data_IF_784027864953
#
_entry.id   IF_784027864953
#
_cell.length_a   1.000
_cell.length_b   1.000
_cell.length_c   1.000
_cell.angle_alpha   90.00
_cell.angle_beta   90.00
_cell.angle_gamma   90.00
#
_symmetry.space_group_name_H-M   'P 1'
#
loop_
_entity.id
_entity.type
_entity.pdbx_description
1 polymer ?
#
# COMPACT_ATOMS: atom_id res chain seq x y z
N UNK A 1 -16.25 -2.27 4.46
CA UNK A 1 -14.63 -2.74 3.30
C UNK A 1 -14.67 -2.76 2.52
N UNK A 2 -15.95 -2.18 1.58
CA UNK A 2 -15.63 -1.74 0.24
C UNK A 2 -14.59 -0.12 0.18
N UNK A 3 -14.59 0.64 0.99
CA UNK A 3 -13.99 1.44 0.88
C UNK A 3 -12.60 1.66 1.20
N UNK A 4 -12.58 0.64 2.01
CA UNK A 4 -10.95 0.49 2.37
C UNK A 4 -9.95 -0.82 1.17
N UNK A 5 -11.03 -1.61 0.96
CA UNK A 5 -10.37 -2.47 -0.65
C UNK A 5 -10.50 -1.12 -1.66
N UNK A 6 -11.13 -0.25 -2.06
CA UNK A 6 -10.91 0.61 -2.72
C UNK A 6 -9.93 1.93 -2.81
N UNK A 7 -9.23 2.09 -1.01
CA UNK A 7 -8.60 2.92 -1.04
C UNK A 7 -7.22 1.70 -1.26
N UNK A 8 -6.78 0.57 -0.86
CA UNK A 8 -6.03 -0.07 -1.19
C UNK A 8 -5.58 0.06 -2.81
N UNK A 9 -6.73 0.05 -3.55
CA UNK A 9 -6.80 -0.01 -5.01
C UNK A 9 -6.11 1.19 -5.38
N UNK A 10 -6.43 2.38 -5.08
CA UNK A 10 -5.90 3.42 -5.33
C UNK A 10 -4.47 3.86 -5.01
N UNK A 11 -4.10 3.04 -3.49
CA UNK A 11 -2.68 3.16 -3.04
C UNK A 11 -1.89 2.55 -4.12
N UNK A 12 -2.49 1.27 -4.23
CA UNK A 12 -1.71 0.64 -5.74
C UNK A 12 -1.33 1.11 -7.10
N UNK A 13 -2.21 2.08 -7.48
CA UNK A 13 -2.13 2.53 -8.74
C UNK A 13 -1.46 3.51 -8.74
N UNK A 14 -1.11 4.36 -7.27
CA UNK A 14 -0.47 5.67 -6.89
C UNK A 14 1.12 5.02 -6.89
N UNK A 15 1.20 4.16 -5.98
CA UNK A 15 2.90 3.39 -6.08
C UNK A 15 3.24 2.92 -7.77
N UNK A 16 2.37 2.47 -8.98
CA UNK A 16 3.02 1.73 -9.87
C UNK A 16 3.14 3.49 -10.60
N UNK A 17 2.65 4.34 -10.26
CA UNK A 17 2.87 5.12 -11.29
C UNK A 17 4.00 6.05 -10.72
N UNK A 18 4.42 6.08 -9.04
CA UNK A 18 5.28 6.62 -8.51
C UNK A 18 6.52 5.94 -9.19
N UNK A 19 6.62 4.63 -8.88
CA UNK A 19 8.12 3.82 -9.62
C UNK A 19 8.13 4.01 -11.05
N UNK A 20 6.89 4.17 -11.49
CA UNK A 20 7.59 4.08 -13.08
C UNK A 20 7.99 5.76 -13.61
N UNK A 21 7.64 6.50 -13.03
CA UNK A 21 8.08 7.85 -12.49
C UNK A 21 9.49 7.85 -11.89
N UNK A 22 10.14 7.18 -10.88
CA UNK A 22 10.90 7.22 -10.80
C UNK A 22 12.16 6.25 -11.45
N UNK A 23 11.85 5.38 -11.91
CA UNK A 23 12.52 4.91 -13.14
C UNK A 23 12.81 5.40 -14.26
N UNK A 24 11.99 5.98 -15.06
CA UNK A 24 12.24 7.16 -16.14
C UNK A 24 12.74 8.72 -16.09
N UNK A 25 12.76 8.59 -14.65
CA UNK A 25 13.75 9.89 -13.95
C UNK A 25 14.95 9.77 -13.90
N UNK A 26 15.27 8.51 -13.77
CA UNK A 26 16.35 8.06 -13.18
C UNK A 26 17.35 7.67 -14.65
N UNK A 27 16.49 7.26 -15.92
CA UNK A 27 17.28 6.98 -16.90
C UNK A 27 17.26 8.19 -18.10
N UNK A 28 16.56 9.25 -18.01
CA UNK A 28 16.80 11.14 -17.79
C UNK A 28 17.74 11.27 -17.32
N UNK A 29 18.32 10.49 -16.27
CA UNK A 29 19.16 11.39 -15.83
C UNK A 29 20.46 10.62 -16.14
N UNK A 30 20.48 9.29 -16.31
CA UNK A 30 21.97 8.71 -17.15
C UNK A 30 22.10 9.28 -18.43
N UNK A 31 20.89 9.91 -19.24
CA UNK A 31 21.11 10.88 -20.63
C UNK A 31 21.13 12.19 -20.22
N UNK A 32 21.51 12.34 -19.48
CA UNK A 32 21.39 13.69 -19.28
C UNK A 32 20.57 14.95 -19.46
N UNK A 33 19.56 14.86 -19.74
CA UNK A 33 18.22 15.31 -19.76
C UNK A 33 17.49 15.65 -18.65
N UNK A 34 17.71 15.17 -17.41
CA UNK A 34 17.01 15.68 -15.88
C UNK A 34 17.97 16.40 -15.04
N UNK A 35 17.61 16.69 -14.51
CA UNK A 35 18.79 16.86 -13.05
C UNK A 35 18.93 15.78 -11.43
N UNK A 36 19.77 15.91 -11.29
CA UNK A 36 19.76 14.67 -9.69
C UNK A 36 18.75 15.02 -8.45
N UNK A 37 18.55 16.37 -8.75
CA UNK A 37 17.51 17.31 -7.68
C UNK A 37 15.92 16.27 -8.06
N UNK A 38 15.53 16.35 -9.60
CA UNK A 38 14.75 15.84 -9.95
C UNK A 38 14.90 14.28 -9.65
N UNK A 39 15.50 13.77 -9.84
CA UNK A 39 15.91 11.99 -9.45
C UNK A 39 15.24 11.73 -8.11
N UNK A 40 15.98 12.94 -7.24
CA UNK A 40 15.48 12.65 -5.40
C UNK A 40 14.33 12.92 -5.08
N UNK A 41 13.66 13.72 -5.97
CA UNK A 41 12.50 14.03 -5.84
C UNK A 41 11.01 12.62 -6.28
N UNK A 42 11.49 12.27 -7.40
CA UNK A 42 10.64 11.43 -7.81
C UNK A 42 10.73 9.70 -6.82
N UNK A 43 12.14 10.04 -7.04
CA UNK A 43 12.11 9.03 -5.11
C UNK A 43 11.81 8.98 -3.66
N UNK A 44 11.37 10.14 -3.33
CA UNK A 44 11.21 10.39 -2.59
C UNK A 44 9.55 10.40 -2.38
N UNK A 45 9.08 10.70 -3.67
CA UNK A 45 7.36 10.28 -4.40
C UNK A 45 7.22 8.84 -4.22
N UNK A 46 7.85 8.01 -4.69
CA UNK A 46 7.94 6.81 -4.46
C UNK A 46 7.77 6.20 -3.43
N UNK A 47 8.63 6.75 -2.16
CA UNK A 47 8.61 6.08 -0.79
C UNK A 47 7.89 6.00 -0.14
N UNK A 48 7.20 7.51 -0.53
CA UNK A 48 6.16 7.66 0.07
C UNK A 48 4.53 7.37 -0.27
N UNK A 49 4.58 6.91 -1.69
CA UNK A 49 3.60 6.08 -2.28
C UNK A 49 3.71 4.57 -1.50
N UNK A 50 4.80 4.14 -1.30
CA UNK A 50 5.34 2.62 -1.00
C UNK A 50 4.55 2.96 0.89
N UNK A 51 4.89 3.45 1.27
CA UNK A 51 4.61 3.87 2.91
C UNK A 51 3.27 3.70 3.14
N UNK A 52 2.42 5.02 1.87
CA UNK A 52 0.96 4.83 1.99
C UNK A 52 -0.03 3.32 1.91
N UNK A 53 0.37 2.85 0.66
CA UNK A 53 0.45 1.44 -0.38
C UNK A 53 0.21 0.40 1.30
N UNK A 54 1.51 0.46 1.69
CA UNK A 54 1.36 -0.91 3.37
C UNK A 54 0.82 -0.12 4.12
N UNK A 55 0.60 1.20 4.51
CA UNK A 55 -0.66 1.95 5.45
C UNK A 55 -2.23 1.41 5.03
N UNK A 56 -2.51 1.27 3.57
CA UNK A 56 -3.55 0.72 3.54
C UNK A 56 -4.34 -1.07 3.26
N UNK A 57 -2.85 -1.33 3.06
CA UNK A 57 -3.02 -3.02 3.65
C UNK A 57 -3.29 -3.50 4.97
N UNK A 58 -2.73 -2.49 5.77
CA UNK A 58 -2.80 -2.86 6.69
C UNK A 58 -4.02 -2.39 7.40
N UNK A 59 -4.16 -1.12 7.10
CA UNK A 59 -5.99 -0.73 7.54
C UNK A 59 -6.91 -1.86 7.01
N UNK A 60 -6.87 -2.53 5.82
CA UNK A 60 -7.64 -3.84 5.41
C UNK A 60 -7.39 -4.71 6.16
N UNK A 61 -6.46 -5.29 6.53
CA UNK A 61 -6.34 -6.42 7.77
C UNK A 61 -6.98 -6.18 8.98
N UNK A 62 -6.54 -4.94 9.89
CA UNK A 62 -7.47 -4.62 10.67
C UNK A 62 -8.93 -4.20 10.77
N UNK A 63 -9.33 -3.70 9.48
CA UNK A 63 -11.15 -3.91 9.15
C UNK A 63 -11.69 -5.09 9.16
N UNK A 64 -10.46 -6.20 8.53
CA UNK A 64 -10.87 -7.62 8.42
C UNK A 64 -11.36 -8.48 10.01
N UNK A 65 -10.18 -7.94 10.83
CA UNK A 65 -10.68 -8.29 12.71
C UNK A 65 -11.51 -7.97 12.94
N UNK A 66 -11.87 -6.41 13.01
CA UNK A 66 -12.91 -5.90 13.30
C UNK A 66 -14.39 -6.39 12.92
N UNK A 67 -14.43 -6.33 11.73
CA UNK A 67 -15.42 -7.48 10.87
C UNK A 67 -16.03 -8.64 11.88
N UNK A 68 -14.88 -9.52 12.02
CA UNK A 68 -15.23 -11.13 13.09
C UNK A 68 -15.16 -11.10 14.35
N UNK A 69 -14.68 -9.53 15.00
CA UNK A 69 -15.07 -9.61 16.03
C UNK A 69 -16.47 -9.06 16.63
N UNK A 70 -17.07 -8.36 15.25
CA UNK A 70 -18.61 -7.78 15.25
C UNK A 70 -19.50 -8.64 15.24
N UNK A 71 -19.01 -9.72 14.36
CA UNK A 71 -19.98 -10.87 14.21
C UNK A 71 -19.46 -11.92 15.05
N UNK A 72 -19.04 -11.45 16.07
CA UNK A 72 -19.08 -12.41 17.35
C UNK A 72 -17.96 -13.97 17.42
N UNK A 73 -17.09 -13.40 16.57
CA UNK A 73 -16.12 -14.28 16.02
C UNK A 73 -15.07 -14.17 16.69
N UNK A 74 -13.82 -15.23 16.97
CA UNK A 74 -12.38 -14.95 17.97
C UNK A 74 -12.17 -14.53 16.82
N UNK A 75 -11.01 -13.15 16.56
CA UNK A 75 -10.74 -12.73 15.02
C UNK A 75 -8.93 -13.40 15.04
N UNK A 76 -8.99 -13.77 16.12
CA UNK A 76 -7.28 -14.00 16.07
C UNK A 76 -7.84 -16.22 16.05
N UNK A 77 -9.24 -16.47 15.56
CA UNK A 77 -9.17 -17.97 15.55
C UNK A 77 -8.78 -18.97 16.44
N UNK A 78 -8.62 -18.36 17.88
CA UNK A 78 -8.84 -19.53 18.93
C UNK A 78 -9.84 -19.69 19.72
N UNK A 79 -11.21 -20.19 18.56
CA UNK A 79 -12.20 -20.60 18.95
C UNK A 79 -11.74 -22.19 19.31
N UNK A 80 -12.33 -22.77 20.60
CA UNK A 80 -12.10 -24.22 20.96
C UNK A 80 -13.01 -24.83 19.83
N UNK A 81 -12.28 -25.43 19.01
CA UNK A 81 -13.00 -27.01 18.36
C UNK A 81 -14.47 -27.09 19.23
N UNK A 82 -15.17 -27.13 18.86
CA UNK A 82 -16.63 -27.62 19.20
C UNK A 82 -16.60 -28.91 19.53
N UNK A 83 -16.32 -29.44 20.61
CA UNK A 83 -16.57 -30.57 20.71
C UNK A 83 -17.97 -31.36 20.41
N UNK A 84 -18.42 -32.40 19.55
CA UNK A 84 -19.02 -32.58 19.34
C UNK A 84 -19.57 -34.08 19.56
#
# INVERSE_FOLDING_TARGET
MENQRAAVKQATVAYNIAKKNADETAELYRQGLTSMLQVEQANLSLFEAEVSLIQQRFGLGVAYLNLEAALGLDPFGQEPKREE
#
